data_IF_808098135384
#
_entry.id   IF_808098135384
#
_cell.length_a   1.000
_cell.length_b   1.000
_cell.length_c   1.000
_cell.angle_alpha   90.00
_cell.angle_beta   90.00
_cell.angle_gamma   90.00
#
_symmetry.space_group_name_H-M   'P 1'
#
loop_
_entity.id
_entity.type
_entity.pdbx_description
1 polymer ?
#
# COMPACT_ATOMS: atom_id res chain seq x y z
N UNK A 1 4.75 13.07 -7.93
CA UNK A 1 4.21 12.24 -7.87
C UNK A 1 4.58 12.05 -6.29
N UNK A 2 3.14 12.22 -6.00
CA UNK A 2 2.74 12.14 -4.60
C UNK A 2 2.69 10.90 -3.91
N UNK A 3 2.04 9.82 -4.18
CA UNK A 3 2.88 8.59 -3.63
C UNK A 3 4.05 8.25 -3.11
N UNK A 4 5.04 8.39 -4.05
CA UNK A 4 6.43 8.35 -4.05
C UNK A 4 6.79 9.49 -3.04
N UNK A 5 6.41 11.03 -2.50
CA UNK A 5 6.35 11.66 -1.78
C UNK A 5 6.40 11.34 -0.29
N UNK A 6 4.82 10.75 -0.31
CA UNK A 6 4.37 10.21 0.83
C UNK A 6 5.19 8.99 1.63
N UNK A 7 5.90 8.37 0.62
CA UNK A 7 6.61 7.21 0.86
C UNK A 7 7.89 7.86 1.01
N UNK A 8 8.45 8.63 0.79
CA UNK A 8 10.12 9.40 1.51
C UNK A 8 9.54 9.96 2.75
N UNK A 9 7.98 10.48 3.37
CA UNK A 9 8.12 11.73 3.71
C UNK A 9 7.22 10.45 5.17
N UNK A 10 6.68 10.14 4.54
CA UNK A 10 6.18 8.79 5.93
C UNK A 10 6.61 7.70 6.46
N UNK A 11 7.15 7.23 5.18
CA UNK A 11 7.77 6.29 5.35
C UNK A 11 6.08 4.71 4.44
N UNK A 12 4.73 5.25 4.61
CA UNK A 12 3.68 4.50 4.00
C UNK A 12 3.84 4.71 2.55
N UNK A 13 3.95 2.93 2.02
CA UNK A 13 3.69 3.07 0.62
C UNK A 13 2.01 3.32 0.29
N UNK A 14 1.95 4.03 -1.17
CA UNK A 14 0.55 4.01 -1.60
C UNK A 14 0.75 3.99 -2.92
N UNK A 15 -0.71 3.28 -3.40
CA UNK A 15 -0.69 3.14 -4.67
C UNK A 15 -1.78 4.16 -5.39
N UNK A 16 -2.21 4.49 -6.03
CA UNK A 16 -2.97 5.18 -7.32
C UNK A 16 -3.44 4.55 -8.45
N UNK A 17 -5.03 4.49 -8.65
CA UNK A 17 -5.23 3.88 -9.60
C UNK A 17 -6.08 4.91 -10.34
N UNK A 18 -6.07 4.74 -11.78
CA UNK A 18 -7.38 5.18 -12.98
C UNK A 18 -8.72 4.74 -12.52
N UNK A 19 -9.66 5.94 -11.75
CA UNK A 19 -10.90 5.36 -11.39
C UNK A 19 -11.66 4.80 -13.07
N UNK A 20 -11.09 5.47 -13.75
CA UNK A 20 -12.05 4.60 -15.14
C UNK A 20 -11.64 3.26 -15.38
N UNK A 21 -10.79 2.77 -14.91
CA UNK A 21 -10.06 1.30 -14.91
C UNK A 21 -11.05 0.69 -14.21
N UNK A 22 -11.56 0.96 -13.26
CA UNK A 22 -11.92 -0.07 -11.57
C UNK A 22 -13.45 -0.53 -12.36
N UNK A 23 -13.68 -1.91 -12.59
CA UNK A 23 -14.80 -2.19 -13.23
C UNK A 23 -15.56 -2.64 -11.74
N UNK A 24 -16.94 -2.52 -12.14
CA UNK A 24 -17.89 -2.63 -10.90
C UNK A 24 -17.96 -1.21 -9.74
N UNK A 25 -16.99 -0.61 -9.71
CA UNK A 25 -17.10 0.02 -8.86
C UNK A 25 -16.98 -0.26 -7.09
N UNK A 26 -15.68 -1.34 -7.39
CA UNK A 26 -15.84 -2.05 -6.17
C UNK A 26 -13.96 -2.69 -6.04
N UNK A 27 -13.42 -2.66 -4.89
CA UNK A 27 -12.14 -2.82 -4.69
C UNK A 27 -12.33 -4.44 -3.67
N UNK A 28 -11.97 -5.32 -3.79
CA UNK A 28 -11.68 -6.55 -3.39
C UNK A 28 -9.99 -6.46 -3.26
N UNK A 29 -9.97 -6.95 -1.39
CA UNK A 29 -8.85 -7.70 -1.19
C UNK A 29 -8.82 -9.13 -1.00
N UNK A 30 -8.24 -9.74 -1.65
CA UNK A 30 -7.97 -11.00 -1.83
C UNK A 30 -7.38 -12.14 -1.99
N UNK A 31 -6.79 -13.10 -1.90
CA UNK A 31 -6.13 -14.36 -2.39
C UNK A 31 -6.10 -14.14 -4.06
N UNK A 32 -5.74 -14.53 -4.48
CA UNK A 32 -5.16 -14.80 -6.24
C UNK A 32 -5.60 -16.03 -6.45
N UNK A 33 -6.48 -16.45 -7.29
CA UNK A 33 -7.00 -17.54 -7.98
C UNK A 33 -5.87 -18.36 -8.62
N UNK A 34 -5.86 -19.87 -8.72
CA UNK A 34 -5.06 -20.91 -9.42
C UNK A 34 -4.67 -20.03 -10.60
N UNK A 35 -3.41 -20.02 -11.23
CA UNK A 35 -2.94 -19.51 -12.28
C UNK A 35 -3.73 -18.42 -12.69
N UNK A 36 -4.34 -17.36 -11.83
CA UNK A 36 -4.55 -16.17 -11.98
C UNK A 36 -3.53 -15.02 -12.73
N UNK A 37 -3.61 -14.20 -13.72
CA UNK A 37 -2.61 -13.61 -14.45
C UNK A 37 -2.79 -12.34 -13.90
N UNK A 38 -1.82 -11.53 -13.63
CA UNK A 38 -1.67 -9.92 -13.82
C UNK A 38 -0.17 -9.56 -14.67
N UNK A 39 -0.45 -8.69 -15.58
CA UNK A 39 0.74 -7.76 -16.12
C UNK A 39 1.03 -6.17 -15.21
N UNK A 40 2.19 -6.62 -14.18
CA UNK A 40 2.52 -5.31 -13.74
C UNK A 40 3.09 -4.25 -14.30
N UNK A 41 3.11 -2.48 -14.01
CA UNK A 41 3.37 -1.28 -14.31
C UNK A 41 4.90 -1.74 -15.27
N UNK A 42 5.79 -2.85 -14.51
CA UNK A 42 6.93 -2.88 -15.08
C UNK A 42 6.61 -4.21 -16.70
N UNK A 43 5.77 -4.16 -16.76
CA UNK A 43 5.61 -4.75 -18.04
C UNK A 43 6.06 -6.03 -17.90
N UNK A 44 5.59 -6.84 -16.70
CA UNK A 44 6.08 -7.93 -16.43
C UNK A 44 4.55 -9.01 -16.24
N UNK A 45 4.45 -9.86 -16.29
CA UNK A 45 3.46 -10.87 -16.39
C UNK A 45 3.68 -12.24 -15.62
N UNK A 46 3.00 -12.10 -14.59
CA UNK A 46 2.99 -13.24 -13.43
C UNK A 46 1.80 -13.72 -13.56
N UNK A 47 1.92 -15.13 -13.48
CA UNK A 47 1.09 -16.62 -12.79
C UNK A 47 1.14 -16.39 -11.61
N UNK A 48 -0.36 -16.35 -11.16
CA UNK A 48 -0.83 -16.38 -9.60
C UNK A 48 -0.98 -17.58 -8.61
N UNK A 49 -0.63 -17.68 -7.73
CA UNK A 49 -1.46 -19.06 -6.89
C UNK A 49 -2.31 -18.15 -5.32
N UNK A 50 -2.77 -19.23 -4.65
CA UNK A 50 -3.31 -18.45 -3.72
C UNK A 50 -2.60 -18.08 -2.60
N UNK A 51 -1.17 -18.27 -2.32
CA UNK A 51 -0.30 -17.83 -1.76
C UNK A 51 -0.32 -16.26 -2.06
N UNK A 52 -0.78 -15.82 -3.01
CA UNK A 52 -0.78 -14.37 -3.55
C UNK A 52 -1.76 -13.32 -3.15
N UNK A 53 -1.45 -12.48 -2.27
CA UNK A 53 -2.63 -11.22 -1.82
C UNK A 53 -2.55 -10.08 -3.41
N UNK A 54 -3.75 -10.01 -3.90
CA UNK A 54 -4.05 -9.45 -4.99
C UNK A 54 -5.26 -8.11 -4.26
N UNK A 55 -5.05 -6.98 -4.82
CA UNK A 55 -6.05 -6.09 -4.83
C UNK A 55 -7.05 -6.46 -6.77
N UNK A 56 -7.78 -6.72 -6.48
CA UNK A 56 -9.18 -6.60 -7.44
C UNK A 56 -9.91 -5.53 -7.80
N UNK A 57 -10.65 -5.39 -8.99
CA UNK A 57 -12.09 -4.44 -9.41
C UNK A 57 -12.79 -5.69 -8.81
N UNK A 58 -13.97 -5.59 -9.41
CA UNK A 58 -15.52 -6.23 -9.60
C UNK A 58 -15.20 -7.19 -10.19
N UNK A 59 -13.98 -7.87 -11.23
CA UNK A 59 -14.34 -8.50 -12.66
C UNK A 59 -12.56 -9.17 -12.00
N UNK A 60 -11.51 -8.67 -12.04
CA UNK A 60 -9.67 -8.68 -12.69
C UNK A 60 -9.31 -8.13 -11.04
N UNK A 61 -7.94 -8.47 -11.10
CA UNK A 61 -6.90 -8.16 -10.53
C UNK A 61 -6.10 -6.91 -11.05
N UNK A 62 -6.17 -5.79 -10.27
CA UNK A 62 -5.49 -4.57 -10.65
C UNK A 62 -4.28 -4.53 -10.12
N UNK A 63 -3.93 -5.09 -9.01
CA UNK A 63 -2.66 -5.13 -8.03
C UNK A 63 -2.03 -5.63 -7.58
N UNK A 64 -0.62 -6.44 -7.67
CA UNK A 64 -0.36 -7.27 -6.71
C UNK A 64 0.45 -6.48 -5.79
N UNK A 65 -1.05 -6.66 -4.26
CA UNK A 65 -0.69 -6.37 -3.20
C UNK A 65 0.60 -5.80 -2.40
N UNK A 66 0.77 -4.64 -2.09
CA UNK A 66 2.02 -4.20 -1.54
C UNK A 66 3.01 -4.60 -2.32
N UNK A 67 3.12 -5.01 -3.63
CA UNK A 67 4.34 -5.43 -4.02
C UNK A 67 4.56 -4.29 -5.74
N UNK A 68 3.40 -4.63 -6.75
CA UNK A 68 3.32 -3.60 -7.72
C UNK A 68 1.95 -3.39 -8.23
N UNK A 69 1.76 -2.00 -9.16
CA UNK A 69 0.56 -1.97 -9.30
C UNK A 69 0.30 -2.84 -10.72
N UNK A 70 -0.79 -3.01 -11.12
CA UNK A 70 -1.46 -3.42 -12.54
C UNK A 70 -0.94 -2.69 -13.44
N UNK A 71 -0.90 -2.55 -14.85
CA UNK A 71 -0.77 -1.95 -15.85
C UNK A 71 -2.07 -1.58 -16.52
N UNK A 72 -2.79 -2.21 -16.04
CA UNK A 72 -4.40 -2.48 -16.21
C UNK A 72 -5.11 -1.22 -15.83
N UNK A 73 -4.67 -0.67 -14.57
CA UNK A 73 -5.25 0.38 -13.81
C UNK A 73 -4.39 1.57 -14.24
N UNK A 74 -3.25 1.64 -14.37
CA UNK A 74 -2.12 2.75 -14.61
C UNK A 74 -3.24 4.07 -14.68
N UNK A 75 -1.79 5.05 -14.13
CA UNK A 75 -2.29 6.55 -14.25
C UNK A 75 -1.77 7.05 -15.53
N UNK A 76 -3.33 7.91 -16.61
CA UNK A 76 -2.06 8.43 -17.82
C UNK A 76 -2.40 9.84 -17.61
N UNK A 77 -1.91 10.40 -18.66
CA UNK A 77 -2.36 11.87 -18.70
C UNK A 77 -3.64 12.17 -19.10
N UNK A 78 -4.91 11.13 -19.45
CA UNK A 78 -5.90 10.99 -19.84
C UNK A 78 -6.53 10.61 -18.18
N UNK A 79 -6.20 10.53 -17.13
CA UNK A 79 -7.06 10.79 -16.17
C UNK A 79 -7.34 11.79 -15.40
N UNK A 80 -9.04 11.28 -15.21
CA UNK A 80 -9.95 12.40 -14.90
C UNK A 80 -9.76 12.33 -13.02
N UNK A 81 -9.79 10.82 -13.02
CA UNK A 81 -10.31 10.86 -11.72
C UNK A 81 -9.42 9.81 -10.91
N UNK A 82 -9.14 9.68 -9.79
CA UNK A 82 -8.04 9.08 -8.78
C UNK A 82 -8.46 8.01 -7.74
N UNK A 83 -8.40 7.38 -7.73
CA UNK A 83 -8.40 6.14 -6.36
C UNK A 83 -7.13 5.81 -5.58
N UNK A 84 -7.03 6.54 -4.33
CA UNK A 84 -5.54 6.14 -3.54
C UNK A 84 -5.61 5.07 -2.82
N UNK A 85 -5.11 4.54 -2.87
CA UNK A 85 -4.81 2.96 -1.46
C UNK A 85 -3.69 3.63 -0.50
N UNK A 86 -4.06 3.80 0.67
CA UNK A 86 -3.12 3.35 1.80
C UNK A 86 -3.65 2.39 2.72
N UNK A 87 -2.62 1.26 2.96
CA UNK A 87 -2.64 0.36 3.28
C UNK A 87 -1.89 -0.54 3.69
N UNK A 88 -2.37 -1.28 5.22
CA UNK A 88 -1.09 -2.34 5.59
C UNK A 88 -1.29 -3.43 4.94
N UNK A 89 -0.47 -4.53 4.69
CA UNK A 89 -0.07 -6.22 4.64
C UNK A 89 0.44 -6.53 5.71
N UNK A 90 -0.12 -7.86 5.55
CA UNK A 90 0.79 -9.20 6.25
C UNK A 90 2.34 -8.86 6.00
N UNK A 91 3.08 -8.97 6.68
CA UNK A 91 4.53 -8.76 6.16
C UNK A 91 5.17 -10.13 5.74
N UNK A 92 4.74 -11.15 6.29
CA UNK A 92 5.00 -12.41 6.16
C UNK A 92 4.44 -12.84 4.45
N UNK A 93 3.39 -12.40 4.21
CA UNK A 93 2.83 -12.34 3.10
C UNK A 93 3.26 -11.71 2.00
N UNK A 94 3.81 -10.57 2.07
CA UNK A 94 4.20 -9.72 1.11
C UNK A 94 5.89 -9.89 0.90
N UNK A 95 6.43 -10.86 1.89
CA UNK A 95 8.03 -10.99 1.89
C UNK A 95 7.66 -12.32 0.93
N UNK A 96 7.00 -13.21 1.21
CA UNK A 96 7.49 -14.93 0.15
C UNK A 96 6.51 -14.33 -1.11
N UNK A 97 5.39 -13.44 -1.07
CA UNK A 97 5.15 -13.85 -2.38
C UNK A 97 6.42 -12.37 -3.30
N UNK A 98 7.09 -11.67 -3.20
CA UNK A 98 7.99 -11.02 -3.81
C UNK A 98 9.10 -11.84 -4.00
N UNK A 99 9.70 -12.63 -3.01
CA UNK A 99 10.34 -13.72 -3.01
C UNK A 99 9.77 -14.67 -4.47
N UNK A 100 8.89 -15.28 -3.85
CA UNK A 100 8.54 -16.22 -5.04
C UNK A 100 8.18 -15.84 -6.28
N UNK A 101 7.68 -14.70 -6.37
CA UNK A 101 7.51 -13.90 -8.10
C UNK A 101 9.20 -12.98 -8.45
N UNK A 102 10.12 -13.31 -7.46
CA UNK A 102 11.07 -12.45 -8.26
C UNK A 102 11.08 -11.04 -8.48
N UNK A 103 9.95 -10.20 -7.62
CA UNK A 103 9.53 -8.85 -8.00
C UNK A 103 9.94 -8.27 -6.31
N UNK A 104 10.59 -7.16 -6.92
CA UNK A 104 10.71 -6.77 -5.49
C UNK A 104 10.48 -4.77 -5.74
N UNK A 105 9.76 -4.00 -5.29
CA UNK A 105 9.80 -2.62 -5.29
C UNK A 105 10.18 -2.04 -3.69
N UNK A 106 10.09 -0.89 -3.71
CA UNK A 106 10.66 0.12 -2.56
C UNK A 106 9.25 -0.46 -1.77
N UNK A 107 7.82 -0.62 -1.91
CA UNK A 107 6.96 -0.63 -1.39
C UNK A 107 6.91 -2.05 -0.52
N UNK A 108 7.21 -2.90 -1.62
CA UNK A 108 7.33 -4.32 -0.78
C UNK A 108 8.89 -4.36 0.06
N UNK A 109 9.70 -4.06 -0.29
CA UNK A 109 10.58 -3.94 0.65
C UNK A 109 10.24 -3.39 2.21
N UNK A 110 9.52 -2.03 1.76
CA UNK A 110 9.08 -1.71 3.44
C UNK A 110 7.83 -2.63 4.28
N UNK A 111 7.18 -2.91 3.55
CA UNK A 111 6.17 -4.36 3.96
C UNK A 111 6.87 -5.47 4.68
N UNK A 112 7.58 -6.25 3.70
CA UNK A 112 8.53 -7.03 4.36
C UNK A 112 9.39 -6.89 5.41
N UNK A 113 9.49 -5.51 6.20
CA UNK A 113 10.21 -5.12 7.27
C UNK A 113 9.23 -4.43 7.77
N UNK A 114 7.23 -4.39 8.17
CA UNK A 114 6.58 -3.84 8.54
C UNK A 114 5.99 -2.43 8.26
N UNK A 115 5.14 -1.82 8.44
CA UNK A 115 4.85 -0.59 8.09
C UNK A 115 3.80 -0.66 9.97
N UNK A 116 3.96 0.68 9.92
CA UNK A 116 2.81 1.34 11.05
C UNK A 116 1.17 1.53 10.45
N UNK A 117 0.77 0.94 11.39
CA UNK A 117 -0.93 0.44 11.28
C UNK A 117 -1.67 1.67 11.25
N UNK A 118 -1.57 2.75 12.06
CA UNK A 118 -1.92 3.96 12.24
C UNK A 118 -1.16 4.95 11.12
N UNK A 119 0.02 4.38 10.29
CA UNK A 119 0.27 5.66 9.14
C UNK A 119 -0.63 5.63 8.23
N UNK A 120 -1.43 4.74 8.16
CA UNK A 120 -2.15 4.49 6.74
C UNK A 120 -3.18 5.90 6.63
N UNK A 121 -3.70 6.28 7.88
CA UNK A 121 -5.00 7.15 7.87
C UNK A 121 -4.32 8.78 7.39
N UNK A 122 -3.30 8.71 8.33
CA UNK A 122 -2.38 10.05 8.69
C UNK A 122 -1.69 10.25 6.67
N UNK A 123 -1.18 9.22 6.00
CA UNK A 123 -0.48 9.18 4.78
C UNK A 123 -1.61 9.81 3.94
N UNK A 124 -2.47 8.87 3.60
CA UNK A 124 -3.87 9.19 3.30
C UNK A 124 -4.45 10.97 3.15
N UNK A 125 -4.50 11.23 4.48
CA UNK A 125 -4.84 12.84 4.50
C UNK A 125 -3.48 13.51 4.44
N UNK A 126 -2.64 13.12 4.81
CA UNK A 126 -1.60 14.04 3.98
C UNK A 126 -1.27 13.65 2.12
N UNK A 127 -1.91 13.09 1.77
CA UNK A 127 -1.72 13.08 0.21
C UNK A 127 -2.72 13.29 -0.17
N UNK A 128 -3.79 14.04 0.53
CA UNK A 128 -5.33 14.53 -0.10
C UNK A 128 -4.83 15.89 0.10
N UNK A 129 -4.23 16.59 1.43
CA UNK A 129 -3.76 17.48 1.35
C UNK A 129 -3.06 17.87 0.42
N UNK A 130 -1.96 17.44 0.18
CA UNK A 130 -1.41 17.72 -0.64
C UNK A 130 -1.79 17.93 -2.15
N UNK A 131 -2.44 17.21 -2.72
CA UNK A 131 -3.45 17.42 -3.82
C UNK A 131 -4.12 19.08 -3.72
N UNK A 132 -4.74 19.23 -2.68
CA UNK A 132 -5.44 20.86 -2.46
C UNK A 132 -4.15 21.86 -2.44
N UNK A 133 -2.89 21.51 -1.73
CA UNK A 133 -2.26 22.21 -1.39
C UNK A 133 -1.73 22.90 -3.04
N UNK A 134 -1.64 21.83 -3.52
CA UNK A 134 -0.65 22.03 -5.04
C UNK A 134 -2.15 22.27 -6.28
N UNK A 135 -3.18 22.72 -5.84
CA UNK A 135 -3.97 22.61 -6.73
C UNK A 135 -4.43 21.75 -7.93
N UNK A 136 -3.69 20.37 -8.02
CA UNK A 136 -4.17 19.46 -8.87
C UNK A 136 -5.05 18.65 -9.29
N UNK A 137 -6.21 18.76 -8.34
CA UNK A 137 -7.51 18.01 -8.21
C UNK A 137 -8.58 18.44 -7.26
N UNK A 138 -9.38 17.75 -7.01
CA UNK A 138 -10.52 18.03 -5.96
C UNK A 138 -10.56 16.78 -5.18
N UNK A 139 -10.46 17.19 -3.91
CA UNK A 139 -10.85 15.87 -2.67
C UNK A 139 -12.23 15.16 -3.02
N UNK A 140 -12.13 14.13 -2.63
CA UNK A 140 -13.99 13.68 -2.25
C UNK A 140 -13.59 13.69 -1.18
N UNK A 141 -15.36 14.37 -0.37
CA UNK A 141 -16.08 14.24 0.94
C UNK A 141 -15.94 13.03 1.28
N UNK A 142 -15.38 11.67 0.54
CA UNK A 142 -15.99 10.08 0.93
C UNK A 142 -14.84 9.18 0.66
N UNK A 143 -14.64 8.55 1.49
CA UNK A 143 -13.41 7.73 2.20
C UNK A 143 -13.79 6.05 2.36
N UNK A 144 -13.15 5.05 1.79
CA UNK A 144 -13.74 3.75 2.57
C UNK A 144 -12.69 3.40 3.52
N UNK A 145 -12.99 2.75 4.53
CA UNK A 145 -11.84 2.01 5.27
C UNK A 145 -12.27 0.59 5.93
N UNK A 146 -11.43 -0.35 5.69
CA UNK A 146 -12.19 -1.32 5.71
C UNK A 146 -10.93 -2.32 6.45
N UNK A 147 -11.01 -2.73 7.50
CA UNK A 147 -9.89 -3.62 8.75
C UNK A 147 -10.45 -5.19 8.95
N UNK A 148 -9.60 -6.30 8.38
CA UNK A 148 -9.92 -7.20 8.81
C UNK A 148 -9.28 -7.70 10.32
N UNK A 149 -8.73 -6.93 11.37
CA UNK A 149 -8.19 -7.23 12.17
C UNK A 149 -9.28 -6.63 13.89
N UNK A 150 -8.90 -7.16 14.76
CA UNK A 150 -8.77 -6.22 16.16
C UNK A 150 -8.51 -4.91 16.04
N UNK A 151 -9.35 -3.44 16.80
CA UNK A 151 -8.38 -2.57 17.22
C UNK A 151 -7.30 -2.88 17.80
N UNK A 152 -6.14 -2.00 17.14
CA UNK A 152 -5.09 -1.92 17.59
C UNK A 152 -4.77 -1.37 18.55
N UNK A 153 -4.60 -1.57 19.59
CA UNK A 153 -4.32 -0.88 21.36
C UNK A 153 -2.47 -0.61 21.41
N UNK A 154 -2.27 1.04 21.48
CA UNK A 154 -0.55 1.08 21.66
C UNK A 154 -0.09 0.83 22.52
N UNK A 155 0.89 -0.15 22.23
CA UNK A 155 1.49 -0.64 23.32
C UNK A 155 2.06 0.06 24.15
N UNK A 156 1.61 0.56 25.89
CA UNK A 156 2.46 1.28 26.45
C UNK A 156 3.97 0.63 26.57
N UNK A 157 5.03 1.18 26.30
CA UNK A 157 6.66 0.97 26.88
C UNK A 157 6.79 1.98 28.20
N UNK A 158 7.15 1.05 29.24
CA UNK A 158 8.15 2.31 30.09
C UNK A 158 9.55 1.79 29.72
N UNK A 159 10.20 2.70 29.60
CA UNK A 159 11.58 2.69 29.68
C UNK A 159 12.59 3.62 31.03
N UNK A 160 13.65 3.74 31.13
CA UNK A 160 14.52 4.75 31.85
C UNK A 160 15.61 4.87 31.50
N UNK A 161 16.18 6.44 31.49
CA UNK A 161 17.25 6.87 30.97
C UNK A 161 18.37 5.72 31.28
N UNK A 162 18.28 5.56 32.37
CA UNK A 162 19.51 4.29 33.06
C UNK A 162 19.75 3.25 32.03
N UNK A 163 18.11 2.64 31.63
CA UNK A 163 18.03 1.41 31.13
C UNK A 163 19.10 1.58 29.56
N UNK A 164 17.94 2.80 29.03
CA UNK A 164 18.81 3.01 27.68
C UNK A 164 19.94 3.25 27.28
N UNK A 165 20.49 4.25 28.40
CA UNK A 165 22.50 4.33 28.36
C UNK A 165 22.86 2.93 29.00
N UNK A 166 22.53 1.58 29.77
CA UNK A 166 23.31 0.88 29.78
C UNK A 166 23.21 0.04 28.57
N UNK A 167 21.88 0.20 27.80
CA UNK A 167 21.91 -0.44 26.04
C UNK A 167 23.01 -0.28 25.04
N UNK A 168 23.03 1.44 24.71
CA UNK A 168 23.87 2.38 24.04
C UNK A 168 25.34 2.22 24.84
N UNK A 169 25.38 2.15 26.02
CA UNK A 169 26.78 2.01 26.74
C UNK A 169 27.30 3.62 26.49
N UNK A 170 26.18 4.57 26.43
CA UNK A 170 27.15 5.85 26.43
C UNK A 170 25.89 6.85 27.72
N UNK A 171 26.47 7.84 27.79
CA UNK A 171 25.16 8.58 28.43
C UNK A 171 24.22 9.45 27.33
N UNK A 172 23.10 9.72 27.58
CA UNK A 172 22.04 10.57 26.30
C UNK A 172 21.37 11.47 27.52
#
# INVERSE_FOLDING_TARGET
DITNYILKELGQPMHAFDSSYIEGNAIHVRRAHDKEKIMTLDEKEFELNENNLVICDGVKPVALAGIMGGLNSEIRDTTEAVIFESAKFARDNIRKSSRALGQSSDSSQRYAKGVDEYATVMASKRALHLIEELGCGKVSSTHVEVSTGNSIEPAEMKASIKKVNGVLGIEV
#
